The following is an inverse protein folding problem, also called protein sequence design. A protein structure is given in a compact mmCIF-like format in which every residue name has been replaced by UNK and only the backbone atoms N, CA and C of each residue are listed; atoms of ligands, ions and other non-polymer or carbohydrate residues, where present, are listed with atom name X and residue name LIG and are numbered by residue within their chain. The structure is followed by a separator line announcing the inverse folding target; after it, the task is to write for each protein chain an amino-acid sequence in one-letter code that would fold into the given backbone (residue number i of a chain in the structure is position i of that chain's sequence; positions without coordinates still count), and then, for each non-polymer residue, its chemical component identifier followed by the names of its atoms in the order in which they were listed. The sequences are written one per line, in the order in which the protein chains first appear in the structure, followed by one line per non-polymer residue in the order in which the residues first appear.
data_IF_997070533620
#
_entry.id   IF_997070533620
#
_cell.length_a   1.000
_cell.length_b   1.000
_cell.length_c   1.000
_cell.angle_alpha   90.00
_cell.angle_beta   90.00
_cell.angle_gamma   90.00
#
_symmetry.space_group_name_H-M   'P 1'
#
loop_
_entity.id
_entity.type
_entity.pdbx_description
1 polymer ?
#
# COMPACT_ATOMS: atom_id res chain seq x y z
N UNK A 1 55.97 45.23 0.50
CA UNK A 1 55.15 44.38 0.68
C UNK A 1 55.29 43.32 -0.51
N UNK A 2 56.24 42.23 -0.07
CA UNK A 2 55.98 41.17 0.41
C UNK A 2 54.97 40.25 0.37
N UNK A 3 55.68 39.17 -0.01
CA UNK A 3 55.62 37.70 -0.27
C UNK A 3 54.31 37.11 -0.59
N UNK A 4 54.00 36.05 -1.37
CA UNK A 4 54.12 34.53 -1.75
C UNK A 4 52.92 33.56 -1.56
N UNK A 5 52.16 32.35 -2.06
CA UNK A 5 51.67 31.67 -1.89
C UNK A 5 50.36 31.50 -2.31
N UNK A 6 49.65 30.90 -3.20
CA UNK A 6 49.97 29.48 -3.06
C UNK A 6 49.28 28.64 -4.22
N UNK A 7 50.00 27.20 -4.22
CA UNK A 7 49.56 26.47 -5.37
C UNK A 7 49.44 24.74 -4.34
N UNK A 8 48.35 24.19 -5.19
CA UNK A 8 48.27 22.53 -4.68
C UNK A 8 47.64 22.01 -3.36
N UNK A 9 46.71 21.38 -3.95
CA UNK A 9 46.41 20.00 -2.81
C UNK A 9 44.74 19.76 -3.03
N UNK A 10 44.44 18.58 -3.70
CA UNK A 10 44.82 17.21 -3.40
C UNK A 10 44.62 16.59 -2.09
N UNK A 11 43.38 15.97 -1.47
CA UNK A 11 43.27 15.42 -0.66
C UNK A 11 42.14 14.57 -0.68
N UNK A 12 42.72 13.29 -1.41
CA UNK A 12 42.97 12.15 -0.18
C UNK A 12 41.34 11.51 0.09
N UNK A 13 40.96 10.60 -0.27
CA UNK A 13 40.19 9.67 0.11
C UNK A 13 40.76 9.22 1.77
N UNK A 14 40.70 8.94 2.71
CA UNK A 14 41.25 7.67 3.76
C UNK A 14 40.58 6.31 3.92
N UNK A 15 40.91 5.11 2.97
CA UNK A 15 41.23 3.78 4.14
C UNK A 15 42.05 3.91 5.32
N UNK A 16 40.69 3.32 6.46
CA UNK A 16 41.24 2.53 7.65
C UNK A 16 41.16 1.26 7.15
N UNK A 17 42.37 0.32 7.41
CA UNK A 17 42.33 -0.64 7.59
C UNK A 17 43.09 -0.73 9.33
N UNK A 18 42.66 -1.45 10.24
CA UNK A 18 43.34 -1.71 11.32
C UNK A 18 43.04 -3.24 11.57
N UNK A 19 44.26 -3.82 11.64
CA UNK A 19 44.62 -5.38 11.94
C UNK A 19 44.82 -5.69 13.90
N UNK A 20 43.79 -6.85 13.28
CA UNK A 20 44.37 -8.05 14.96
C UNK A 20 44.67 -7.49 15.61
N UNK A 21 43.81 -7.89 16.80
CA UNK A 21 44.46 -9.26 17.63
C UNK A 21 43.40 -9.44 18.72
N UNK A 22 43.62 -10.80 19.43
CA UNK A 22 43.46 -11.58 20.70
C UNK A 22 42.44 -11.45 21.74
N UNK A 23 41.07 -11.99 21.98
CA UNK A 23 40.95 -13.03 23.08
C UNK A 23 39.21 -13.60 23.30
N UNK A 24 39.40 -14.91 22.63
CA UNK A 24 38.11 -15.62 22.65
C UNK A 24 37.70 -15.72 24.59
N UNK A 25 36.32 -16.32 24.67
CA UNK A 25 36.60 -17.37 25.10
C UNK A 25 35.47 -18.54 24.70
N UNK A 26 35.62 -19.51 23.75
CA UNK A 26 35.09 -21.07 24.50
C UNK A 26 33.30 -21.29 24.10
N UNK A 27 33.33 -21.42 23.12
CA UNK A 27 32.25 -22.89 23.02
C UNK A 27 32.35 -24.11 23.40
N UNK A 28 31.21 -24.56 24.31
CA UNK A 28 30.94 -26.20 24.32
C UNK A 28 30.05 -26.30 24.48
N UNK A 29 29.51 -27.50 23.56
CA UNK A 29 28.12 -28.07 23.08
C UNK A 29 27.28 -28.41 23.89
N UNK A 30 25.73 -27.86 23.87
CA UNK A 30 24.84 -28.86 24.79
C UNK A 30 24.01 -29.87 23.75
N UNK A 31 24.12 -30.96 24.34
CA UNK A 31 23.54 -32.36 23.91
C UNK A 31 21.83 -32.43 24.04
N UNK A 32 21.13 -32.84 23.65
CA UNK A 32 19.83 -33.30 23.22
C UNK A 32 19.39 -33.22 24.85
N UNK A 33 18.53 -33.12 25.01
CA UNK A 33 17.62 -33.79 25.99
C UNK A 33 16.34 -33.50 26.23
N UNK A 34 15.14 -34.68 25.94
CA UNK A 34 13.94 -34.84 25.56
C UNK A 34 13.01 -34.51 26.86
N UNK A 35 12.45 -33.74 27.53
CA UNK A 35 11.29 -34.32 28.49
C UNK A 35 10.61 -33.62 28.48
N UNK A 36 8.94 -33.75 28.94
CA UNK A 36 7.48 -33.17 28.98
C UNK A 36 7.72 -32.20 30.50
N UNK A 37 6.81 -31.93 30.65
CA UNK A 37 6.24 -31.15 32.43
C UNK A 37 7.22 -30.23 32.85
N UNK A 38 6.53 -29.29 33.17
CA UNK A 38 6.14 -28.59 33.99
C UNK A 38 5.31 -26.60 33.85
N UNK A 39 3.61 -27.04 34.14
CA UNK A 39 2.97 -26.23 33.97
C UNK A 39 2.52 -26.15 35.60
N UNK A 40 2.95 -25.37 36.80
CA UNK A 40 2.14 -24.83 37.90
C UNK A 40 2.89 -23.71 38.81
N UNK A 41 1.89 -23.23 38.82
CA UNK A 41 2.05 -22.28 40.12
C UNK A 41 1.94 -20.29 39.56
N UNK A 42 1.15 -19.32 39.38
CA UNK A 42 0.97 -18.05 40.02
C UNK A 42 -0.23 -17.81 40.18
N UNK A 43 -0.58 -18.32 41.55
CA UNK A 43 -1.92 -16.99 42.33
C UNK A 43 -1.34 -16.54 43.14
N UNK A 44 -1.62 -15.19 43.42
CA UNK A 44 -1.80 -14.51 44.53
C UNK A 44 -1.77 -12.95 44.23
N UNK A 45 -2.79 -12.29 44.82
CA UNK A 45 -3.05 -10.53 44.79
C UNK A 45 -4.67 -9.96 43.93
N UNK A 46 -5.79 -10.84 44.77
CA UNK A 46 -6.87 -9.44 44.42
C UNK A 46 -7.09 -9.38 46.48
N UNK A 47 -7.44 -8.14 46.15
CA UNK A 47 -8.37 -7.55 47.19
C UNK A 47 -9.26 -6.20 47.12
N UNK A 48 -10.53 -6.40 47.48
CA UNK A 48 -11.58 -5.08 47.63
C UNK A 48 -12.50 -4.95 45.91
N UNK A 49 -13.50 -5.24 46.58
CA UNK A 49 -14.92 -5.35 47.64
C UNK A 49 -16.29 -5.13 47.35
N UNK A 50 -16.89 -5.54 47.89
CA UNK A 50 -18.75 -5.57 48.38
C UNK A 50 -19.19 -5.96 47.30
N UNK A 51 -20.22 -6.68 47.60
CA UNK A 51 -21.75 -7.50 47.76
C UNK A 51 -22.72 -7.12 48.41
N UNK A 52 -23.54 -6.96 47.94
CA UNK A 52 -25.01 -6.81 49.12
C UNK A 52 -26.26 -7.29 48.01
N UNK A 53 -27.04 -8.21 48.61
CA UNK A 53 -27.70 -8.53 47.65
C UNK A 53 -29.14 -8.21 47.59
N UNK A 54 -30.15 -8.84 47.01
CA UNK A 54 -31.72 -8.88 46.81
C UNK A 54 -31.69 -10.47 45.85
N UNK A 55 -32.82 -11.01 46.83
CA UNK A 55 -33.66 -11.94 46.20
C UNK A 55 -34.17 -12.22 45.36
N UNK A 56 -34.67 -13.28 44.23
CA UNK A 56 -36.01 -13.58 43.62
C UNK A 56 -36.51 -15.24 43.44
N UNK A 57 -37.82 -15.42 44.01
CA UNK A 57 -38.41 -16.65 44.41
C UNK A 57 -38.56 -17.82 43.48
N UNK A 58 -38.78 -18.34 44.02
CA UNK A 58 -39.07 -20.02 43.50
C UNK A 58 -40.41 -20.09 43.91
N UNK A 59 -41.23 -20.25 43.17
CA UNK A 59 -42.88 -21.10 43.09
C UNK A 59 -43.59 -21.59 41.60
N UNK A 60 -43.64 -22.54 41.63
CA UNK A 60 -44.48 -23.34 40.36
C UNK A 60 -44.30 -23.92 39.19
N UNK A 61 -43.35 -25.35 39.54
CA UNK A 61 -43.66 -26.42 38.92
C UNK A 61 -44.80 -27.36 38.99
N UNK A 62 -44.94 -27.95 37.48
CA UNK A 62 -46.38 -28.72 36.91
C UNK A 62 -46.92 -28.27 36.09
N UNK A 63 -47.89 -28.56 35.33
CA UNK A 63 -48.09 -29.59 34.49
C UNK A 63 -47.87 -29.28 33.17
N UNK A 64 -47.43 -29.90 31.50
CA UNK A 64 -47.94 -30.84 31.55
C UNK A 64 -46.68 -31.73 30.07
N UNK A 65 -46.81 -32.68 29.35
CA UNK A 65 -46.37 -33.57 28.48
C UNK A 65 -46.89 -33.05 27.17
N UNK A 66 -46.44 -32.76 26.06
CA UNK A 66 -46.12 -33.29 24.55
C UNK A 66 -45.05 -33.43 24.13
N UNK A 67 -44.04 -34.43 23.61
CA UNK A 67 -43.06 -34.04 22.37
C UNK A 67 -43.62 -33.70 21.13
N UNK A 68 -43.18 -32.88 20.50
CA UNK A 68 -42.94 -32.25 19.14
C UNK A 68 -41.83 -32.33 18.45
N UNK A 69 -41.86 -33.49 17.57
CA UNK A 69 -40.28 -33.95 16.43
C UNK A 69 -40.20 -32.68 16.20
N UNK A 70 -39.06 -31.40 16.05
CA UNK A 70 -38.88 -30.99 14.76
C UNK A 70 -36.94 -31.19 14.77
N UNK A 71 -37.16 -32.51 13.88
CA UNK A 71 -35.97 -32.61 13.35
C UNK A 71 -35.68 -31.60 12.24
N UNK A 72 -34.82 -30.35 12.80
CA UNK A 72 -34.04 -29.65 11.71
C UNK A 72 -32.67 -30.06 11.58
N UNK A 73 -32.14 -30.18 10.27
CA UNK A 73 -30.76 -30.96 10.06
C UNK A 73 -30.29 -29.70 9.23
N UNK A 74 -29.75 -28.98 10.23
CA UNK A 74 -28.66 -28.07 9.36
C UNK A 74 -27.16 -28.86 9.22
N UNK A 75 -27.27 -28.86 7.39
CA UNK A 75 -26.12 -29.70 7.10
C UNK A 75 -26.21 -27.94 6.60
N UNK A 76 -24.11 -27.83 6.73
CA UNK A 76 -23.64 -26.73 6.08
C UNK A 76 -23.93 -27.00 4.59
N UNK A 77 -24.58 -26.00 4.21
CA UNK A 77 -24.52 -25.74 2.18
C UNK A 77 -23.08 -25.27 2.07
N UNK A 78 -22.18 -26.22 1.92
CA UNK A 78 -21.32 -25.83 1.56
C UNK A 78 -21.84 -25.80 -0.30
N UNK A 79 -21.85 -24.45 -0.59
CA UNK A 79 -22.55 -24.26 -2.08
C UNK A 79 -21.25 -24.74 -3.25
N UNK A 80 -21.23 -25.95 -3.63
CA UNK A 80 -20.07 -26.30 -4.49
C UNK A 80 -19.88 -25.20 -5.56
N UNK A 81 -19.85 -24.24 -5.59
CA UNK A 81 -19.32 -23.73 -6.94
C UNK A 81 -19.00 -24.67 -7.61
N UNK A 82 -19.59 -24.73 -8.83
CA UNK A 82 -19.14 -25.58 -10.02
C UNK A 82 -18.72 -24.38 -10.68
N UNK A 83 -17.27 -24.33 -10.94
CA UNK A 83 -16.64 -23.39 -11.59
C UNK A 83 -16.39 -24.61 -13.15
N UNK A 84 -17.18 -24.14 -13.93
CA UNK A 84 -17.17 -24.61 -15.20
C UNK A 84 -16.10 -23.69 -15.45
N UNK A 85 -14.76 -23.94 -15.72
CA UNK A 85 -13.28 -23.11 -16.31
C UNK A 85 -14.21 -22.60 -17.50
N UNK A 86 -14.21 -21.41 -17.99
CA UNK A 86 -14.29 -21.30 -18.96
C UNK A 86 -13.15 -21.16 -19.42
N UNK A 87 -12.68 -22.62 -19.86
CA UNK A 87 -10.88 -22.21 -20.33
C UNK A 87 -11.10 -20.90 -21.69
N UNK A 88 -10.29 -19.78 -21.24
CA UNK A 88 -10.41 -18.98 -22.17
C UNK A 88 -9.94 -19.36 -23.73
N UNK A 89 -10.35 -18.98 -24.43
CA UNK A 89 -10.28 -19.90 -26.26
C UNK A 89 -8.94 -19.60 -26.55
N UNK A 90 -8.40 -18.61 -25.96
CA UNK A 90 -6.64 -18.25 -26.41
C UNK A 90 -6.06 -17.57 -24.75
N UNK A 91 -5.06 -18.45 -24.57
CA UNK A 91 -4.40 -17.90 -23.35
C UNK A 91 -3.24 -16.25 -23.39
N UNK A 92 -3.70 -15.41 -22.29
CA UNK A 92 -3.70 -14.16 -22.19
C UNK A 92 -1.94 -13.97 -22.18
N UNK A 93 -2.22 -12.85 -22.75
CA UNK A 93 -0.10 -12.27 -22.87
C UNK A 93 -0.49 -11.20 -21.75
N UNK A 94 1.08 -11.18 -20.97
CA UNK A 94 1.01 -10.01 -20.02
C UNK A 94 2.48 -9.25 -19.86
N UNK A 95 2.00 -8.14 -20.06
CA UNK A 95 3.32 -7.28 -20.09
C UNK A 95 3.35 -6.14 -18.90
N UNK A 96 4.58 -6.14 -18.20
CA UNK A 96 4.75 -5.51 -16.98
C UNK A 96 5.26 -3.93 -17.52
N UNK A 97 4.61 -2.64 -17.50
CA UNK A 97 5.04 -1.84 -17.92
C UNK A 97 5.70 -1.15 -16.63
N UNK A 98 6.97 -1.32 -16.47
CA UNK A 98 7.68 -0.52 -15.15
C UNK A 98 8.65 -1.91 -14.76
N UNK A 99 9.74 -1.33 -14.06
CA UNK A 99 10.66 -2.53 -13.55
C UNK A 99 11.66 -2.02 -12.09
N UNK A 100 11.24 -1.00 -11.66
CA UNK A 100 11.55 -0.82 -10.37
C UNK A 100 11.05 -1.38 -9.36
N UNK A 101 11.64 -1.38 -7.98
CA UNK A 101 11.36 -2.26 -6.83
C UNK A 101 9.98 -3.34 -6.86
N UNK A 102 9.20 -2.48 -7.29
CA UNK A 102 7.74 -3.12 -6.68
C UNK A 102 7.17 -3.78 -8.37
N UNK A 103 7.66 -3.55 -9.61
CA UNK A 103 7.61 -3.49 -10.54
C UNK A 103 8.45 -5.14 -10.89
N UNK A 104 9.71 -5.19 -10.18
CA UNK A 104 10.43 -6.50 -10.22
C UNK A 104 9.92 -7.37 -9.09
N UNK A 105 9.04 -7.06 -8.17
CA UNK A 105 8.40 -8.27 -7.12
C UNK A 105 7.34 -8.85 -8.05
N UNK A 106 6.78 -7.79 -8.72
CA UNK A 106 5.71 -7.95 -9.14
C UNK A 106 5.74 -9.20 -10.62
N UNK A 107 6.71 -8.78 -11.54
CA UNK A 107 7.20 -9.52 -12.17
C UNK A 107 7.43 -10.93 -11.81
N UNK A 108 7.68 -11.30 -10.37
CA UNK A 108 8.13 -12.93 -10.11
C UNK A 108 6.99 -13.24 -9.66
N UNK A 109 5.75 -12.57 -9.13
CA UNK A 109 4.50 -13.12 -8.91
C UNK A 109 3.78 -13.42 -10.24
N UNK A 110 3.84 -12.56 -11.35
CA UNK A 110 3.36 -12.60 -12.18
C UNK A 110 3.79 -13.78 -13.29
N UNK A 111 5.12 -14.01 -13.62
CA UNK A 111 5.40 -14.70 -14.08
C UNK A 111 5.76 -16.03 -13.61
N UNK A 112 5.67 -16.11 -12.27
CA UNK A 112 5.42 -17.48 -11.54
C UNK A 112 4.13 -18.12 -12.09
N UNK A 113 2.70 -17.31 -11.49
CA UNK A 113 1.60 -17.51 -12.29
C UNK A 113 1.54 -17.97 -13.76
N UNK A 114 1.79 -17.27 -14.65
CA UNK A 114 2.05 -17.44 -15.98
C UNK A 114 2.37 -19.12 -16.29
N UNK A 115 3.27 -19.43 -15.63
CA UNK A 115 3.91 -20.70 -16.28
C UNK A 115 3.38 -21.80 -14.99
N UNK A 116 2.66 -21.54 -14.32
CA UNK A 116 1.66 -22.20 -13.74
C UNK A 116 -0.10 -22.73 -14.11
N UNK A 117 -0.57 -21.48 -15.16
CA UNK A 117 -1.96 -21.12 -15.53
C UNK A 117 -1.77 -21.60 -17.09
N UNK A 118 -2.33 -22.34 -17.59
CA UNK A 118 -3.00 -22.42 -19.02
C UNK A 118 -3.82 -21.22 -19.39
N UNK A 119 -4.45 -20.34 -18.60
CA UNK A 119 -4.74 -19.33 -19.12
C UNK A 119 -3.78 -18.22 -19.16
N UNK A 120 -2.71 -18.12 -19.30
CA UNK A 120 -2.08 -17.46 -19.53
C UNK A 120 -0.77 -17.77 -20.82
N UNK A 121 0.20 -17.00 -21.25
CA UNK A 121 0.81 -17.44 -21.88
C UNK A 121 1.95 -17.04 -20.84
N UNK A 122 3.56 -18.34 -20.83
CA UNK A 122 4.03 -18.55 -20.17
C UNK A 122 5.09 -17.28 -20.57
N UNK A 123 5.59 -16.87 -21.64
CA UNK A 123 6.15 -15.77 -21.69
C UNK A 123 5.77 -14.58 -21.10
N UNK A 124 6.49 -13.58 -20.52
CA UNK A 124 5.85 -12.11 -19.76
C UNK A 124 6.82 -11.37 -20.09
N UNK A 125 6.23 -10.15 -20.65
CA UNK A 125 6.96 -9.04 -20.60
C UNK A 125 7.24 -7.67 -19.60
N UNK A 126 8.40 -7.54 -19.44
CA UNK A 126 8.55 -6.38 -18.70
C UNK A 126 9.63 -5.05 -19.21
N UNK A 127 8.84 -4.18 -18.92
CA UNK A 127 9.45 -2.71 -20.10
C UNK A 127 10.61 -1.96 -18.91
N UNK A 128 11.72 -2.43 -19.05
CA UNK A 128 12.79 -1.44 -18.57
C UNK A 128 13.58 -0.47 -18.80
N UNK A 129 13.27 0.78 -18.36
CA UNK A 129 13.93 2.07 -19.07
C UNK A 129 15.36 1.18 -19.05
N UNK A 130 15.94 1.72 -20.33
CA UNK A 130 17.35 1.30 -20.27
C UNK A 130 18.35 2.16 -19.14
N UNK A 131 19.15 1.67 -18.58
CA UNK A 131 20.39 1.88 -18.17
C UNK A 131 21.36 1.02 -18.20
N UNK A 132 22.79 1.61 -17.93
CA UNK A 132 24.20 1.58 -17.89
C UNK A 132 24.37 0.81 -16.52
N UNK A 133 24.37 -0.67 -16.08
CA UNK A 133 24.76 -0.56 -14.91
C UNK A 133 26.04 -1.62 -15.10
N UNK A 134 27.42 -1.44 -14.42
CA UNK A 134 28.70 -1.75 -14.47
C UNK A 134 29.15 -2.17 -15.97
N UNK A 135 28.93 -0.70 -16.94
CA UNK A 135 29.20 -1.04 -18.16
C UNK A 135 28.05 -2.12 -18.94
N UNK A 136 26.92 -2.55 -18.41
CA UNK A 136 26.26 -4.01 -19.25
C UNK A 136 24.90 -2.82 -19.24
N UNK A 137 24.04 -2.81 -20.51
CA UNK A 137 22.91 -2.73 -20.18
C UNK A 137 22.18 -3.47 -19.24
N UNK A 138 20.88 -3.00 -18.30
CA UNK A 138 20.20 -3.10 -17.32
C UNK A 138 19.32 -4.00 -18.12
N UNK A 139 18.77 -4.26 -18.81
CA UNK A 139 18.26 -5.34 -19.95
C UNK A 139 18.77 -7.04 -19.86
N UNK A 140 19.96 -6.40 -20.54
CA UNK A 140 20.79 -7.61 -20.79
C UNK A 140 21.28 -8.60 -19.61
N UNK A 141 21.70 -7.74 -18.49
CA UNK A 141 21.80 -8.32 -17.34
C UNK A 141 20.44 -9.02 -16.52
N UNK A 142 19.43 -8.53 -16.63
CA UNK A 142 17.97 -8.43 -15.76
C UNK A 142 17.94 -10.35 -16.58
N UNK A 143 17.80 -10.30 -18.59
CA UNK A 143 17.67 -11.28 -19.70
C UNK A 143 19.13 -12.55 -18.87
N UNK A 144 20.41 -12.51 -18.44
CA UNK A 144 21.36 -13.40 -18.57
C UNK A 144 21.29 -13.62 -16.72
N UNK A 145 20.82 -13.27 -16.21
CA UNK A 145 20.86 -13.28 -14.44
C UNK A 145 20.06 -13.78 -13.84
N UNK A 146 18.45 -13.67 -14.62
CA UNK A 146 17.10 -13.38 -13.91
C UNK A 146 17.01 -12.60 -12.61
N UNK A 147 18.17 -11.53 -12.94
CA UNK A 147 17.58 -10.61 -11.75
C UNK A 147 18.11 -8.91 -12.12
N UNK A 148 16.94 -8.55 -11.44
CA UNK A 148 17.34 -6.77 -11.28
C UNK A 148 17.83 -6.01 -9.97
N UNK A 149 19.65 -6.39 -10.47
CA UNK A 149 20.27 -6.06 -9.60
C UNK A 149 20.25 -4.45 -9.12
N UNK A 150 19.98 -4.12 -9.70
CA UNK A 150 19.56 -2.19 -9.39
C UNK A 150 18.36 -1.81 -8.32
N UNK A 151 17.25 -2.63 -8.61
CA UNK A 151 15.84 -2.29 -8.11
C UNK A 151 15.68 -3.27 -7.05
N UNK A 152 16.08 -4.49 -7.56
CA UNK A 152 15.30 -5.73 -6.90
C UNK A 152 16.70 -6.73 -6.69
N UNK A 153 17.62 -6.33 -5.57
CA UNK A 153 18.79 -7.02 -5.52
C UNK A 153 18.67 -8.31 -4.73
N UNK A 154 19.02 -9.86 -5.18
CA UNK A 154 18.92 -10.93 -4.27
C UNK A 154 17.68 -11.67 -4.52
N UNK A 155 17.16 -11.46 -5.67
CA UNK A 155 15.82 -11.86 -5.76
C UNK A 155 15.83 -12.63 -7.05
N UNK A 156 15.52 -13.74 -7.78
CA UNK A 156 15.95 -14.15 -8.62
C UNK A 156 14.19 -13.70 -9.64
N UNK A 157 13.98 -13.45 -10.30
CA UNK A 157 13.17 -13.17 -11.39
C UNK A 157 12.91 -14.66 -12.16
N UNK A 158 11.74 -15.21 -12.50
CA UNK A 158 11.34 -16.26 -13.65
C UNK A 158 11.71 -16.24 -14.90
N UNK A 159 12.43 -17.23 -14.95
CA UNK A 159 13.06 -17.32 -16.24
C UNK A 159 11.74 -16.83 -17.80
N UNK A 160 10.73 -17.34 -17.72
CA UNK A 160 10.19 -16.34 -18.47
C UNK A 160 9.45 -15.42 -18.80
N UNK A 161 10.16 -14.22 -17.49
CA UNK A 161 10.09 -12.89 -17.59
C UNK A 161 11.07 -12.45 -18.76
N UNK A 162 11.10 -11.39 -19.71
CA UNK A 162 12.22 -10.81 -20.64
C UNK A 162 11.76 -9.41 -20.14
N UNK A 163 12.70 -8.56 -19.73
CA UNK A 163 13.10 -7.53 -19.60
C UNK A 163 13.25 -7.00 -21.40
N UNK A 164 12.56 -5.93 -21.37
CA UNK A 164 12.25 -5.42 -22.69
C UNK A 164 13.23 -3.77 -23.00
N UNK A 165 13.63 -3.22 -23.68
CA UNK A 165 14.41 -1.49 -23.17
C UNK A 165 12.70 -0.32 -23.69
N UNK A 166 12.21 -1.37 -24.94
CA UNK A 166 10.97 -0.14 -25.67
C UNK A 166 9.83 -0.99 -25.24
N UNK A 167 8.92 0.15 -25.01
CA UNK A 167 7.91 -0.29 -24.21
C UNK A 167 7.04 -0.44 -25.13
N UNK A 168 6.71 0.00 -26.29
CA UNK A 168 6.11 -0.40 -27.72
C UNK A 168 5.72 -1.87 -28.21
N UNK A 169 7.36 -2.29 -28.25
CA UNK A 169 8.12 -3.86 -28.46
C UNK A 169 7.38 -4.75 -27.22
N UNK A 170 7.34 -4.11 -25.71
CA UNK A 170 6.77 -4.88 -24.65
C UNK A 170 5.05 -5.13 -24.57
N UNK A 171 4.71 -3.72 -24.81
CA UNK A 171 3.11 -3.97 -24.91
C UNK A 171 2.25 -4.59 -25.85
N UNK A 172 2.99 -4.23 -27.21
CA UNK A 172 2.43 -4.92 -28.55
C UNK A 172 1.61 -5.73 -28.77
N UNK A 173 1.72 -7.16 -28.15
CA UNK A 173 0.63 -8.00 -28.43
C UNK A 173 0.01 -8.10 -26.93
N UNK A 174 -0.05 -7.85 -25.65
CA UNK A 174 0.20 -7.81 -24.59
C UNK A 174 -1.86 -7.83 -24.73
N UNK A 175 -2.29 -8.69 -23.56
CA UNK A 175 -4.01 -8.77 -23.52
C UNK A 175 -3.97 -8.02 -22.40
N UNK A 176 -2.92 -8.08 -21.17
CA UNK A 176 -3.17 -7.55 -20.13
C UNK A 176 -1.66 -6.16 -20.13
N UNK A 177 -2.06 -5.09 -19.39
CA UNK A 177 -1.05 -3.88 -19.13
C UNK A 177 -1.42 -4.20 -18.21
N UNK A 178 0.18 -3.99 -17.16
CA UNK A 178 0.11 -4.11 -15.75
C UNK A 178 1.03 -2.80 -15.82
N UNK A 179 0.70 -1.51 -15.52
CA UNK A 179 1.06 -0.03 -15.30
C UNK A 179 1.70 -0.45 -13.59
N UNK A 180 3.12 -0.13 -13.50
CA UNK A 180 4.19 0.36 -12.01
C UNK A 180 4.94 1.24 -12.33
N UNK A 181 4.62 2.02 -12.63
CA UNK A 181 6.01 2.98 -12.95
C UNK A 181 5.65 4.27 -11.80
N UNK A 182 6.69 5.12 -11.89
CA UNK A 182 6.18 6.59 -10.79
C UNK A 182 5.39 7.19 -11.92
N UNK A 183 4.08 7.55 -10.90
CA UNK A 183 3.32 8.39 -11.74
C UNK A 183 3.30 9.69 -12.55
N UNK A 184 4.48 10.36 -12.78
CA UNK A 184 4.47 11.15 -13.65
C UNK A 184 5.40 10.78 -14.91
N UNK A 185 5.74 9.50 -15.28
CA UNK A 185 5.67 8.81 -16.33
C UNK A 185 4.58 8.69 -17.38
N UNK A 186 3.25 8.51 -16.38
CA UNK A 186 2.14 7.70 -17.09
C UNK A 186 1.59 8.19 -18.67
N UNK A 187 1.50 9.91 -18.05
CA UNK A 187 0.67 10.61 -19.61
C UNK A 187 2.07 9.89 -20.85
N UNK A 188 3.26 10.13 -20.76
CA UNK A 188 4.15 9.76 -21.73
C UNK A 188 4.20 8.64 -22.14
N UNK A 189 4.12 7.86 -21.12
CA UNK A 189 4.25 6.33 -21.68
C UNK A 189 2.81 6.12 -22.54
N UNK A 190 1.46 6.37 -21.82
CA UNK A 190 0.51 6.71 -22.59
C UNK A 190 0.28 7.22 -24.16
N UNK A 191 0.99 7.95 -24.13
CA UNK A 191 1.18 8.85 -25.43
C UNK A 191 2.28 7.67 -26.50
N UNK A 192 2.73 7.52 -25.96
CA UNK A 192 3.41 6.18 -26.70
C UNK A 192 3.06 5.63 -27.22
N UNK A 193 1.85 4.50 -26.38
CA UNK A 193 1.41 3.25 -26.54
C UNK A 193 -0.06 3.34 -27.47
N UNK A 194 -0.45 4.47 -27.36
CA UNK A 194 -1.83 4.84 -28.09
C UNK A 194 -1.95 4.80 -29.36
N UNK A 195 -2.64 3.70 -30.01
CA UNK A 195 -2.78 3.26 -31.24
C UNK A 195 -2.01 2.21 -31.47
N UNK A 196 -1.05 1.80 -30.67
CA UNK A 196 -0.28 1.10 -30.78
C UNK A 196 -0.24 -0.92 -29.95
N UNK A 197 -1.63 -0.33 -29.10
CA UNK A 197 -1.60 -1.75 -28.30
C UNK A 197 -3.13 -2.90 -28.81
N UNK A 198 -3.25 -3.53 -28.47
CA UNK A 198 -4.21 -4.36 -28.92
C UNK A 198 -5.58 -3.32 -28.05
N UNK A 199 -7.04 -3.52 -29.38
CA UNK A 199 -7.79 -2.57 -28.91
C UNK A 199 -8.13 -3.34 -27.95
N UNK A 200 -8.26 -4.50 -27.73
CA UNK A 200 -9.03 -5.38 -26.46
C UNK A 200 -8.39 -5.76 -25.62
N UNK A 201 -7.19 -4.93 -24.94
CA UNK A 201 -6.13 -5.06 -24.17
C UNK A 201 -7.26 -4.54 -22.72
N UNK A 202 -6.58 -5.19 -21.74
CA UNK A 202 -7.39 -4.53 -20.04
C UNK A 202 -5.64 -4.28 -19.23
N UNK A 203 -6.43 -2.96 -18.94
CA UNK A 203 -5.04 -2.38 -17.73
C UNK A 203 -5.28 -3.06 -16.43
N UNK A 204 -4.22 -2.92 -15.60
CA UNK A 204 -4.33 -2.91 -14.02
C UNK A 204 -3.33 -1.97 -13.45
N UNK A 205 -3.31 -0.55 -12.73
CA UNK A 205 -2.64 0.01 -12.23
C UNK A 205 -2.17 -0.33 -10.89
N UNK A 206 -0.50 -0.30 -10.65
CA UNK A 206 -0.64 -0.54 -8.82
C UNK A 206 0.04 0.94 -9.11
N UNK A 207 -0.03 1.58 -9.44
CA UNK A 207 0.28 3.15 -9.22
C UNK A 207 -0.21 3.54 -7.97
N UNK A 208 0.48 4.15 -7.04
CA UNK A 208 -0.02 4.52 -5.44
C UNK A 208 0.08 6.03 -5.74
N UNK A 209 -1.08 6.93 -5.34
CA UNK A 209 -0.97 8.26 -5.53
C UNK A 209 -2.09 8.99 -6.83
N UNK A 210 -2.00 10.23 -7.76
CA UNK A 210 -2.05 10.73 -8.48
C UNK A 210 -1.65 11.76 -9.24
N UNK A 211 -2.24 11.91 -10.21
CA UNK A 211 -1.54 13.17 -10.82
C UNK A 211 -2.77 14.71 -10.77
N UNK A 212 -1.65 15.43 -11.07
CA UNK A 212 -2.50 16.57 -10.93
C UNK A 212 -3.68 17.07 -12.25
N UNK A 213 -4.90 17.38 -11.98
CA UNK A 213 -5.59 17.85 -13.08
C UNK A 213 -5.49 19.36 -13.09
N UNK A 214 -5.85 19.41 -15.05
CA UNK A 214 -5.66 20.47 -15.81
C UNK A 214 -6.29 21.92 -14.63
N UNK A 215 -6.98 21.47 -14.15
CA UNK A 215 -7.49 22.53 -13.61
C UNK A 215 -7.28 22.43 -12.16
N UNK A 216 -6.63 22.24 -11.49
CA UNK A 216 -6.31 21.64 -10.26
C UNK A 216 -7.49 20.50 -9.56
N UNK A 217 -6.67 19.81 -8.66
CA UNK A 217 -7.26 18.80 -7.66
C UNK A 217 -6.46 17.41 -8.31
N UNK A 218 -7.24 16.33 -7.96
CA UNK A 218 -6.86 14.81 -8.37
C UNK A 218 -6.91 14.52 -9.63
N UNK A 219 -6.20 13.85 -10.41
CA UNK A 219 -6.59 13.04 -11.69
C UNK A 219 -5.97 11.53 -11.38
N UNK A 220 -7.09 10.55 -11.32
CA UNK A 220 -6.84 9.60 -10.90
C UNK A 220 -5.89 9.14 -11.71
N UNK A 221 -4.49 7.84 -11.40
CA UNK A 221 -4.37 7.24 -12.89
C UNK A 221 -5.10 5.94 -13.51
N UNK A 222 -5.66 5.54 -13.04
CA UNK A 222 -6.63 5.03 -13.55
C UNK A 222 -7.74 5.51 -14.82
N UNK A 223 -7.94 6.62 -14.55
CA UNK A 223 -8.75 7.47 -15.32
C UNK A 223 -7.81 7.66 -16.64
N UNK A 224 -6.48 8.33 -16.22
CA UNK A 224 -5.45 8.82 -17.32
C UNK A 224 -5.24 7.66 -18.49
N UNK A 225 -4.69 6.63 -17.48
CA UNK A 225 -5.01 5.37 -18.27
C UNK A 225 -6.08 5.26 -19.35
N UNK A 226 -7.39 4.95 -19.15
CA UNK A 226 -8.60 4.43 -19.41
C UNK A 226 -8.64 6.13 -20.68
N UNK A 227 -8.78 7.26 -20.21
CA UNK A 227 -9.03 8.56 -21.11
C UNK A 227 -7.41 8.06 -22.25
N UNK A 228 -6.49 8.13 -21.99
CA UNK A 228 -5.21 8.28 -23.31
C UNK A 228 -5.50 6.92 -24.04
N UNK A 229 -5.64 5.68 -23.51
CA UNK A 229 -5.40 4.60 -23.68
C UNK A 229 -6.47 4.06 -24.71
N UNK A 230 -7.46 4.77 -24.08
CA UNK A 230 -9.06 3.97 -24.69
C UNK A 230 -9.17 2.10 -24.35
N UNK A 231 -8.72 1.86 -23.14
CA UNK A 231 -8.88 0.81 -22.30
C UNK A 231 -8.97 0.51 -21.42
N UNK A 232 -10.05 -0.49 -20.51
CA UNK A 232 -10.43 -0.71 -19.52
C UNK A 232 -9.61 -0.77 -18.29
N UNK A 233 -9.32 0.26 -17.25
CA UNK A 233 -8.04 -0.06 -16.58
C UNK A 233 -9.15 -0.36 -15.18
N UNK A 234 -8.43 -1.44 -14.46
CA UNK A 234 -8.56 -1.76 -13.20
C UNK A 234 -7.25 -1.43 -12.39
N UNK A 235 -7.95 -1.15 -10.83
CA UNK A 235 -6.22 -0.87 -9.81
C UNK A 235 -6.19 -2.15 -8.60
N UNK A 236 -4.74 -1.76 -8.61
CA UNK A 236 -4.45 -2.75 -6.96
C UNK A 236 -3.67 -1.91 -6.23
N UNK A 237 -4.51 -2.16 -5.37
CA UNK A 237 -4.08 -1.55 -4.00
C UNK A 237 -4.25 -1.97 -2.22
N UNK A 238 -2.89 -1.74 -1.82
CA UNK A 238 -2.63 -2.68 -0.55
C UNK A 238 -1.94 -2.15 0.58
N UNK A 239 -1.92 -2.76 1.64
CA UNK A 239 -0.73 -2.80 2.68
C UNK A 239 0.39 -3.73 2.36
N UNK A 240 0.99 -3.27 1.24
CA UNK A 240 2.13 -3.93 0.52
C UNK A 240 3.44 -3.68 0.31
N UNK A 241 4.59 -3.98 1.04
CA UNK A 241 5.96 -3.57 0.66
C UNK A 241 6.62 -4.11 -0.12
N UNK A 242 7.34 -3.69 -1.38
CA UNK A 242 8.18 -4.65 -2.23
C UNK A 242 9.04 -5.39 -1.58
N UNK A 243 9.86 -5.42 -0.61
CA UNK A 243 11.17 -6.24 -0.17
C UNK A 243 10.01 -7.32 0.19
N UNK A 244 9.27 -7.28 0.97
CA UNK A 244 8.54 -8.57 1.96
C UNK A 244 7.61 -9.66 0.80
N UNK A 245 7.14 -8.63 0.25
CA UNK A 245 6.49 -9.37 -1.28
C UNK A 245 7.23 -10.03 -2.05
N UNK A 246 8.62 -9.83 -2.67
CA UNK A 246 9.75 -10.57 -2.84
C UNK A 246 9.96 -11.49 -1.71
N UNK A 247 10.52 -11.12 -0.94
CA UNK A 247 10.60 -12.31 0.22
C UNK A 247 9.68 -13.48 0.59
N UNK A 248 8.80 -13.20 -0.35
CA UNK A 248 7.52 -13.94 -0.12
C UNK A 248 6.81 -14.26 1.21
N UNK A 249 6.75 -12.97 2.27
CA UNK A 249 6.39 -12.45 3.22
C UNK A 249 4.37 -12.48 3.12
N UNK A 250 3.82 -13.11 3.88
CA UNK A 250 2.22 -13.19 3.69
C UNK A 250 1.79 -11.40 3.56
N UNK A 251 1.23 -10.98 2.95
CA UNK A 251 0.18 -10.02 2.81
C UNK A 251 -0.78 -10.22 1.41
N UNK A 252 -2.01 -9.15 1.67
CA UNK A 252 -3.19 -9.18 1.20
C UNK A 252 -3.01 -7.48 0.57
N UNK A 253 -3.73 -7.81 -0.60
CA UNK A 253 -4.01 -6.67 -1.81
C UNK A 253 -5.81 -6.52 -2.02
N UNK A 254 -5.98 -5.33 -2.42
CA UNK A 254 -7.43 -4.93 -3.02
C UNK A 254 -7.37 -5.38 -4.47
N UNK A 255 -8.17 -5.70 -5.57
CA UNK A 255 -8.44 -4.95 -6.64
C UNK A 255 -9.30 -4.77 -6.52
N UNK A 256 -9.35 -3.38 -7.71
CA UNK A 256 -10.32 -2.74 -7.72
C UNK A 256 -10.96 -2.80 -9.21
N UNK A 257 -11.79 -3.53 -9.63
CA UNK A 257 -12.18 -3.75 -10.77
C UNK A 257 -13.55 -4.18 -11.13
N UNK A 258 -14.52 -3.41 -11.69
CA UNK A 258 -16.18 -3.22 -12.11
C UNK A 258 -16.27 -4.14 -13.40
N UNK A 259 -15.73 -5.12 -14.27
CA UNK A 259 -15.95 -5.71 -14.95
C UNK A 259 -15.57 -7.55 -14.26
N UNK A 260 -16.96 -8.19 -14.24
CA UNK A 260 -17.16 -9.18 -13.82
C UNK A 260 -16.30 -10.31 -14.43
N UNK A 261 -15.60 -10.33 -15.67
CA UNK A 261 -14.59 -11.01 -16.41
C UNK A 261 -13.04 -10.73 -16.33
N UNK A 262 -13.10 -9.31 -16.34
CA UNK A 262 -11.56 -9.26 -15.92
C UNK A 262 -11.11 -9.45 -14.54
N UNK A 263 -12.00 -9.38 -13.66
CA UNK A 263 -11.92 -9.19 -12.15
C UNK A 263 -10.82 -10.85 -11.58
N UNK A 264 -11.54 -11.71 -12.13
CA UNK A 264 -11.49 -13.37 -11.77
C UNK A 264 -9.78 -13.37 -12.75
N UNK A 265 -9.81 -12.84 -14.04
CA UNK A 265 -8.17 -13.01 -15.26
C UNK A 265 -7.64 -12.43 -13.72
N UNK A 266 -7.79 -11.11 -13.56
CA UNK A 266 -6.45 -9.85 -12.92
C UNK A 266 -5.82 -10.73 -11.24
N UNK A 267 -7.48 -11.45 -10.71
CA UNK A 267 -6.55 -12.29 -9.66
C UNK A 267 -5.88 -13.38 -9.38
N UNK A 268 -6.00 -14.02 -10.52
CA UNK A 268 -5.39 -15.38 -10.82
C UNK A 268 -3.97 -15.32 -10.85
N UNK A 269 -3.99 -14.26 -12.20
CA UNK A 269 -2.67 -13.33 -12.33
C UNK A 269 -1.50 -13.20 -11.10
N UNK A 270 -2.15 -12.48 -10.07
CA UNK A 270 -1.73 -11.85 -9.59
C UNK A 270 -1.53 -12.77 -7.92
N UNK A 271 -2.35 -13.85 -7.98
CA UNK A 271 -2.21 -14.43 -6.05
C UNK A 271 -1.77 -15.11 -5.94
N UNK A 272 -1.13 -15.20 -4.82
CA UNK A 272 -0.24 -16.23 -4.58
C UNK A 272 -0.36 -17.04 -2.94
N UNK A 273 0.11 -17.94 -2.72
CA UNK A 273 -0.06 -18.53 -1.21
C UNK A 273 0.11 -17.81 -0.12
N UNK A 274 1.43 -16.01 -0.71
CA UNK A 274 1.81 -15.23 0.09
C UNK A 274 1.06 -13.90 -0.31
N UNK A 275 0.67 -13.77 -1.22
CA UNK A 275 0.20 -12.70 -1.66
C UNK A 275 -1.61 -12.99 -2.11
N UNK A 276 -2.54 -12.81 -1.19
CA UNK A 276 -3.87 -12.99 -1.19
C UNK A 276 -4.51 -11.85 -1.64
N UNK A 277 -5.22 -11.93 -2.81
CA UNK A 277 -6.20 -10.52 -3.71
C UNK A 277 -7.50 -10.76 -3.42
N UNK A 278 -8.28 -9.59 -3.24
CA UNK A 278 -9.96 -9.54 -2.74
C UNK A 278 -9.72 -8.93 -4.11
N UNK A 279 -11.04 -9.03 -4.94
CA UNK A 279 -11.36 -8.15 -5.30
C UNK A 279 -13.17 -7.46 -5.44
N UNK A 280 -13.35 -6.24 -5.49
CA UNK A 280 -14.19 -5.90 -5.23
C UNK A 280 -14.00 -4.24 -6.79
N UNK A 281 -15.69 -4.37 -6.91
CA UNK A 281 -16.23 -3.37 -7.76
C UNK A 281 -16.57 -1.90 -7.33
N UNK A 282 -15.69 -1.23 -6.99
CA UNK A 282 -14.84 -0.14 -6.42
C UNK A 282 -13.62 0.31 -6.90
N UNK A 283 -13.27 0.50 -7.90
CA UNK A 283 -12.04 1.34 -8.72
C UNK A 283 -11.68 2.64 -8.01
N UNK A 284 -12.44 3.29 -8.31
CA UNK A 284 -11.87 4.67 -7.68
C UNK A 284 -11.70 4.81 -6.39
N UNK A 285 -13.33 4.39 -5.10
CA UNK A 285 -12.53 4.08 -3.81
C UNK A 285 -11.42 3.48 -3.77
N UNK A 286 -10.71 2.46 -4.26
CA UNK A 286 -9.79 1.63 -3.67
C UNK A 286 -8.37 2.45 -4.36
N UNK A 287 -8.66 3.30 -5.56
CA UNK A 287 -7.71 4.11 -5.42
C UNK A 287 -6.89 5.29 -4.96
N UNK A 288 -8.29 5.86 -4.61
CA UNK A 288 -8.50 6.81 -3.27
C UNK A 288 -7.77 6.71 -2.28
N UNK A 289 -8.16 5.46 -2.01
CA UNK A 289 -7.43 5.11 -0.41
C UNK A 289 -5.92 4.85 -0.59
N UNK A 290 -5.52 4.43 -1.61
CA UNK A 290 -3.90 4.08 -2.13
C UNK A 290 -3.23 5.75 -1.57
N UNK A 291 -3.94 7.21 -1.92
CA UNK A 291 -3.54 8.57 -2.33
C UNK A 291 -3.92 8.85 -0.74
N UNK A 292 -4.62 8.77 -0.20
CA UNK A 292 -5.23 9.99 1.17
C UNK A 292 -4.75 9.31 2.25
N UNK A 293 -4.26 7.90 2.40
CA UNK A 293 -3.94 7.62 3.48
C UNK A 293 -2.31 7.74 4.21
N UNK A 294 -1.20 8.66 2.94
CA UNK A 294 -0.60 9.67 2.91
C UNK A 294 -0.45 10.92 3.58
N UNK A 295 -2.03 11.72 3.47
CA UNK A 295 -1.91 12.85 4.45
C UNK A 295 -2.25 12.47 5.74
N UNK A 296 -3.14 11.33 5.96
CA UNK A 296 -3.41 10.48 7.42
C UNK A 296 -1.48 10.13 8.24
N UNK A 297 -1.29 10.06 7.32
CA UNK A 297 0.56 9.51 7.93
C UNK A 297 1.13 10.18 7.97
N UNK A 298 1.09 11.39 7.76
CA UNK A 298 1.80 12.75 7.85
C UNK A 298 1.00 13.48 9.38
N UNK A 299 0.02 13.23 9.75
CA UNK A 299 -0.57 13.29 10.80
C UNK A 299 -0.24 12.37 11.89
N UNK A 300 -0.11 11.62 11.67
CA UNK A 300 0.31 10.62 12.61
C UNK A 300 1.63 10.63 13.11
N UNK A 301 2.93 11.00 11.95
CA UNK A 301 4.01 11.33 12.16
C UNK A 301 4.42 12.43 13.32
N UNK A 302 3.22 14.22 13.22
CA UNK A 302 2.94 15.24 13.89
C UNK A 302 2.71 14.53 15.40
N UNK A 303 1.74 13.45 15.56
CA UNK A 303 2.15 13.09 16.58
C UNK A 303 3.26 12.17 17.57
N UNK A 304 3.36 11.59 16.30
CA UNK A 304 5.11 10.72 17.18
C UNK A 304 5.90 11.82 17.23
N UNK A 305 5.88 12.72 16.29
CA UNK A 305 7.12 13.91 16.60
C UNK A 305 6.80 14.99 17.93
N UNK A 306 5.73 15.02 18.12
CA UNK A 306 4.93 15.81 19.44
C UNK A 306 4.85 14.94 21.00
N UNK A 307 5.38 13.62 20.65
CA UNK A 307 5.56 12.81 21.76
C UNK A 307 4.07 12.70 22.26
N UNK A 308 2.52 12.64 21.74
CA UNK A 308 1.40 12.54 22.24
C UNK A 308 0.79 11.48 22.98
N UNK A 309 1.28 10.33 22.26
CA UNK A 309 1.34 8.59 22.57
C UNK A 309 0.12 8.07 21.77
N UNK A 310 0.22 6.90 21.80
CA UNK A 310 -0.26 5.68 20.76
C UNK A 310 -1.98 6.25 21.22
N UNK A 311 -2.98 6.15 22.16
CA UNK A 311 -4.03 7.11 22.01
C UNK A 311 -4.59 7.88 21.46
N UNK A 312 -3.63 9.36 21.32
CA UNK A 312 -3.77 10.47 20.17
C UNK A 312 -3.85 10.08 18.88
N UNK A 313 -2.43 9.23 18.23
CA UNK A 313 -2.32 8.66 17.17
C UNK A 313 -3.29 7.83 16.35
N UNK A 314 -4.18 6.88 17.37
CA UNK A 314 -5.28 5.83 16.94
C UNK A 314 -6.40 7.03 16.31
N UNK A 315 -6.62 8.21 17.32
CA UNK A 315 -7.52 8.95 16.99
C UNK A 315 -7.23 9.37 15.63
N UNK A 316 -6.15 9.61 15.71
CA UNK A 316 -5.76 10.54 13.91
C UNK A 316 -6.50 9.76 13.04
N UNK A 317 -5.70 8.16 13.43
CA UNK A 317 -5.99 6.93 12.53
C UNK A 317 -7.30 7.07 12.18
N UNK A 318 -8.23 6.87 13.29
CA UNK A 318 -9.66 6.57 12.84
C UNK A 318 -10.29 8.00 12.12
N UNK A 319 -9.96 9.25 12.89
CA UNK A 319 -10.44 10.45 12.22
C UNK A 319 -9.99 10.52 10.86
N UNK A 320 -8.76 10.42 10.27
CA UNK A 320 -8.40 9.95 9.27
C UNK A 320 -9.31 9.38 8.20
N UNK A 321 -9.27 7.95 8.77
CA UNK A 321 -10.30 7.14 7.95
C UNK A 321 -11.84 7.74 7.39
N UNK A 322 -12.31 8.15 8.76
CA UNK A 322 -12.94 8.77 8.38
C UNK A 322 -13.36 10.33 7.46
N UNK A 323 -12.50 11.07 7.19
CA UNK A 323 -12.20 11.88 6.17
C UNK A 323 -11.87 11.35 4.90
N UNK A 324 -11.38 10.32 4.47
CA UNK A 324 -11.01 9.35 3.48
C UNK A 324 -12.71 8.78 3.04
N UNK A 325 -13.35 8.52 3.97
CA UNK A 325 -14.52 7.52 3.55
C UNK A 325 -15.41 8.73 2.90
N UNK A 326 -15.76 9.93 4.00
CA UNK A 326 -16.55 10.94 3.19
C UNK A 326 -15.89 12.10 2.06
N UNK A 327 -14.57 12.04 1.78
CA UNK A 327 -14.04 12.66 0.86
C UNK A 327 -14.18 11.46 -0.73
N UNK A 328 -14.44 10.23 -0.76
CA UNK A 328 -15.00 9.73 -1.83
C UNK A 328 -16.10 9.66 -1.35
N UNK A 329 -17.27 9.75 -0.55
CA UNK A 329 -18.67 10.10 -0.92
C UNK A 329 -18.69 11.21 -1.63
N UNK A 330 -17.74 12.30 -1.42
CA UNK A 330 -17.94 13.92 -2.21
C UNK A 330 -18.04 13.78 -3.25
N UNK A 331 -16.86 12.99 -3.81
CA UNK A 331 -15.92 13.52 -5.05
C UNK A 331 -15.80 12.83 -5.73
N UNK A 332 -16.12 11.42 -5.24
CA UNK A 332 -16.52 10.09 -5.98
C UNK A 332 -17.66 9.06 -5.61
N UNK A 333 -18.57 9.50 -5.78
CA UNK A 333 -20.03 9.08 -5.79
C UNK A 333 -20.20 7.92 -6.20
N UNK A 334 -21.03 6.49 -5.52
CA UNK A 334 -20.85 5.27 -5.86
C UNK A 334 -19.58 4.91 -4.98
N UNK A 335 -18.89 5.28 -4.43
CA UNK A 335 -17.72 3.90 -3.62
C UNK A 335 -18.70 3.57 -2.61
N UNK A 336 -18.27 2.34 -2.03
CA UNK A 336 -18.76 1.42 -0.91
C UNK A 336 -17.82 1.82 0.42
N UNK A 337 -18.36 1.90 1.03
CA UNK A 337 -18.19 1.52 2.86
C UNK A 337 -17.36 0.82 3.46
N UNK A 338 -17.95 -0.33 2.71
CA UNK A 338 -17.39 -2.11 2.93
C UNK A 338 -16.25 -2.73 2.13
N UNK A 339 -15.74 -1.05 0.76
CA UNK A 339 -14.18 -0.78 0.54
C UNK A 339 -12.84 -0.17 1.35
N UNK A 340 -13.26 0.22 2.26
CA UNK A 340 -12.81 1.09 3.03
C UNK A 340 -12.34 -0.18 4.24
N UNK A 341 -12.63 -1.26 4.59
CA UNK A 341 -12.37 -2.49 5.46
C UNK A 341 -11.35 -3.13 5.03
N UNK A 342 -11.26 -3.25 3.12
CA UNK A 342 -10.03 -3.66 3.07
C UNK A 342 -9.02 -3.71 2.94
N UNK A 343 -7.92 -4.25 2.23
CA UNK A 343 -6.33 -3.90 2.30
C UNK A 343 -6.22 -2.69 1.76
N UNK A 344 -6.84 -1.90 0.67
CA UNK A 344 -6.58 -1.07 0.20
C UNK A 344 -6.93 0.26 0.91
N UNK A 345 -7.89 0.35 1.77
CA UNK A 345 -8.13 1.09 3.09
C UNK A 345 -7.22 1.39 4.34
N UNK A 346 -8.01 0.37 5.33
CA UNK A 346 -7.74 0.62 6.44
C UNK A 346 -6.49 -0.25 6.57
N UNK A 347 -6.01 -1.52 6.24
CA UNK A 347 -4.58 -1.96 6.44
C UNK A 347 -3.65 -1.37 5.86
N UNK A 348 -3.70 -0.78 4.59
CA UNK A 348 -2.58 0.52 4.39
C UNK A 348 -2.63 1.47 4.79
N UNK A 349 -3.69 2.43 5.28
CA UNK A 349 -3.67 3.24 6.00
C UNK A 349 -2.62 2.48 7.40
N UNK A 350 -2.74 1.59 8.39
CA UNK A 350 -2.43 1.24 9.20
C UNK A 350 -1.02 1.49 9.06
N UNK A 351 -0.56 0.58 8.35
CA UNK A 351 0.69 0.39 7.53
C UNK A 351 1.40 1.60 7.72
N UNK A 352 0.73 2.21 6.90
CA UNK A 352 1.73 3.78 6.55
C UNK A 352 1.87 4.81 7.63
N UNK A 353 1.13 4.60 8.46
CA UNK A 353 0.76 5.39 9.60
C UNK A 353 2.18 4.69 10.94
N UNK A 354 2.18 3.73 10.95
CA UNK A 354 3.46 3.25 12.09
C UNK A 354 4.96 3.06 11.41
N UNK A 355 4.71 2.35 9.74
CA UNK A 355 5.91 2.24 9.29
C UNK A 355 6.51 3.16 7.83
N UNK A 356 5.62 4.22 7.43
CA UNK A 356 5.44 4.90 6.16
C UNK A 356 6.90 5.78 6.12
N UNK A 357 7.17 6.31 4.98
CA UNK A 357 8.37 7.45 4.20
C UNK A 357 7.57 8.86 5.30
N UNK A 358 5.90 8.90 4.93
CA UNK A 358 5.50 10.46 5.10
C UNK A 358 5.44 10.33 6.59
N UNK A 359 5.09 9.16 7.68
CA UNK A 359 5.33 8.98 9.01
C UNK A 359 6.32 9.34 9.49
N UNK A 360 7.06 8.59 8.80
CA UNK A 360 8.80 9.07 9.58
C UNK A 360 9.46 11.09 9.01
N UNK A 361 9.09 11.30 7.81
CA UNK A 361 10.04 12.54 7.84
C UNK A 361 8.86 13.51 8.63
N UNK A 362 7.79 13.69 8.47
CA UNK A 362 6.51 14.17 9.34
C UNK A 362 7.01 14.09 10.69
N UNK A 363 7.50 12.87 11.38
CA UNK A 363 8.43 13.09 12.68
C UNK A 363 9.21 13.60 13.08
N UNK A 364 10.28 13.42 11.86
CA UNK A 364 11.82 14.35 11.97
C UNK A 364 11.39 15.80 11.39
N UNK A 365 10.25 16.28 11.13
CA UNK A 365 9.70 17.39 10.56
C UNK A 365 9.60 18.41 12.07
N UNK A 366 8.59 17.84 12.48
CA UNK A 366 8.42 18.72 13.94
C UNK A 366 9.56 18.00 14.85
N UNK A 367 9.95 16.77 14.91
CA UNK A 367 11.51 17.23 15.81
C UNK A 367 12.24 17.88 15.40
N UNK A 368 13.11 18.30 14.25
CA UNK A 368 14.03 19.21 14.09
C UNK A 368 13.65 20.55 13.69
N UNK A 369 12.24 20.69 12.83
CA UNK A 369 11.81 21.86 12.84
C UNK A 369 12.34 22.59 11.30
N UNK A 370 13.48 21.14 11.00
CA UNK A 370 13.75 21.47 9.50
C UNK A 370 12.75 21.29 8.10
N UNK A 371 12.54 22.29 7.09
CA UNK A 371 11.81 21.89 6.19
C UNK A 371 11.59 20.25 5.76
N UNK A 372 10.29 20.17 5.21
CA UNK A 372 9.77 19.10 4.98
C UNK A 372 10.79 18.96 3.45
N UNK A 373 11.32 19.35 2.65
CA UNK A 373 12.48 19.58 1.45
C UNK A 373 13.81 19.04 1.75
N UNK A 374 14.22 19.62 2.83
CA UNK A 374 15.37 19.19 3.48
C UNK A 374 15.13 17.83 4.26
N UNK A 375 14.39 17.49 5.16
CA UNK A 375 14.05 16.03 5.22
C UNK A 375 14.06 15.34 3.81
N UNK A 376 13.47 15.50 2.79
CA UNK A 376 13.40 14.68 1.78
C UNK A 376 14.54 14.36 1.11
N UNK A 377 15.43 15.68 0.78
CA UNK A 377 16.94 15.21 0.63
C UNK A 377 18.10 14.88 1.24
N UNK A 378 17.60 14.50 2.66
CA UNK A 378 18.67 13.75 3.77
C UNK A 378 18.11 12.35 4.09
N UNK A 379 16.44 12.24 4.38
CA UNK A 379 16.35 10.74 4.29
C UNK A 379 15.82 9.95 3.25
N UNK A 380 15.55 10.26 2.25
CA UNK A 380 14.61 9.67 0.86
C UNK A 380 15.66 9.14 -0.11
N UNK A 381 16.62 9.74 0.15
CA UNK A 381 17.55 9.03 -1.12
C UNK A 381 17.17 9.59 -2.31
N UNK A 382 16.43 10.49 -3.16
CA UNK A 382 16.17 10.84 -4.55
C UNK A 382 14.47 10.69 -4.49
N UNK A 383 14.14 10.07 -3.32
CA UNK A 383 12.59 9.77 -3.62
C UNK A 383 11.61 10.97 -2.95
N UNK A 384 10.44 11.21 -3.29
CA UNK A 384 9.82 12.57 -3.20
C UNK A 384 8.19 11.57 -1.94
N UNK A 385 8.17 12.75 -1.09
CA UNK A 385 7.51 12.89 -0.29
C UNK A 385 6.05 13.08 -0.72
N UNK A 386 4.97 12.14 -0.84
CA UNK A 386 3.61 11.88 -1.57
C UNK A 386 2.52 12.60 -0.21
N UNK A 387 2.47 12.60 0.49
CA UNK A 387 1.49 12.94 1.45
C UNK A 387 1.33 14.37 1.32
N UNK A 388 2.59 15.65 1.88
CA UNK A 388 2.50 16.68 1.47
C UNK A 388 1.85 17.55 0.38
N UNK A 389 2.41 17.05 -0.94
CA UNK A 389 1.59 16.76 -2.31
C UNK A 389 0.63 16.54 -2.26
N UNK A 390 -0.19 15.45 -1.41
CA UNK A 390 -1.55 14.61 -1.55
C UNK A 390 -2.25 16.05 -0.67
N UNK A 391 -2.16 16.15 0.35
CA UNK A 391 -2.80 17.14 1.36
C UNK A 391 -2.99 18.48 0.27
N UNK A 392 -2.27 19.18 0.02
CA UNK A 392 -2.32 20.32 -0.98
C UNK A 392 -3.61 19.73 -1.95
N UNK A 393 -3.43 19.15 -2.93
CA UNK A 393 -4.36 19.19 -3.97
C UNK A 393 -5.58 18.87 -3.36
N UNK A 394 -5.91 17.83 -2.01
CA UNK A 394 -7.20 17.41 -1.12
C UNK A 394 -7.58 18.67 -0.57
N UNK A 395 -7.09 19.37 -0.36
CA UNK A 395 -7.17 21.18 -0.07
C UNK A 395 -7.47 21.95 -1.03
N UNK A 396 -7.38 21.76 -2.09
CA UNK A 396 -7.29 22.55 -3.02
C UNK A 396 -9.14 21.90 -3.44
N UNK A 397 -9.40 20.93 -3.55
CA UNK A 397 -10.88 20.12 -4.04
C UNK A 397 -11.44 20.61 -3.32
N UNK A 398 -11.44 20.75 -1.21
CA UNK A 398 -12.00 21.25 -0.55
C UNK A 398 -12.51 22.63 -0.53
N UNK A 399 -11.82 23.31 -0.56
CA UNK A 399 -11.70 24.41 -0.94
C UNK A 399 -13.05 24.99 -1.95
N UNK A 400 -12.44 24.70 -3.40
CA UNK A 400 -13.44 24.59 -4.41
C UNK A 400 -14.57 24.57 -3.95
N UNK A 401 -14.91 23.50 -2.74
CA UNK A 401 -16.93 23.31 -2.73
C UNK A 401 -17.27 23.80 -1.31
N UNK A 402 -15.93 24.58 -0.27
CA UNK A 402 -16.26 25.07 0.68
C UNK A 402 -16.48 24.42 2.04
N UNK A 403 -15.33 23.62 1.39
CA UNK A 403 -15.63 21.75 2.93
C UNK A 403 -14.54 21.87 3.75
N UNK A 404 -13.78 22.86 3.70
CA UNK A 404 -12.41 22.68 4.84
C UNK A 404 -12.59 22.38 5.81
N UNK A 405 -13.85 23.52 6.80
CA UNK A 405 -14.20 22.89 8.10
C UNK A 405 -14.60 21.44 8.29
N UNK A 406 -15.20 20.68 7.46
CA UNK A 406 -15.33 19.82 7.36
C UNK A 406 -14.76 18.31 7.25
N UNK A 407 -13.42 19.07 6.93
CA UNK A 407 -12.22 18.29 7.20
C UNK A 407 -11.07 18.53 7.59
N UNK A 408 -11.39 18.79 8.99
CA UNK A 408 -10.17 19.64 10.20
C UNK A 408 -8.98 18.92 10.09
N UNK A 409 -8.77 17.89 9.73
CA UNK A 409 -7.66 16.50 9.56
C UNK A 409 -6.74 17.53 8.26
N UNK A 410 -7.80 16.53 7.14
CA UNK A 410 -6.68 17.16 6.36
C UNK A 410 -6.79 18.33 5.92
N UNK A 411 -7.50 19.31 5.95
CA UNK A 411 -6.88 20.77 5.96
C UNK A 411 -5.91 20.95 6.97
N UNK A 412 -6.11 20.78 8.23
CA UNK A 412 -4.97 20.76 9.27
C UNK A 412 -3.48 20.61 8.87
N UNK A 413 -3.58 19.49 8.16
CA UNK A 413 -2.29 19.15 8.04
C UNK A 413 -1.53 19.92 6.76
N UNK A 414 -2.34 19.74 5.51
CA UNK A 414 -2.17 21.08 4.15
C UNK A 414 -1.78 22.14 5.18
N UNK A 415 -2.20 23.06 6.03
CA UNK A 415 -1.77 24.24 6.77
C UNK A 415 -0.53 24.07 7.35
N UNK A 416 0.01 23.10 8.26
CA UNK A 416 0.75 22.58 8.56
C UNK A 416 2.29 22.74 7.63
N UNK A 417 1.92 21.61 6.67
CA UNK A 417 2.65 21.43 5.54
C UNK A 417 3.33 23.05 5.03
N UNK A 418 2.35 23.46 4.79
CA UNK A 418 2.42 24.60 4.34
C UNK A 418 2.90 26.06 4.72
N UNK A 419 2.99 25.93 6.64
CA UNK A 419 3.24 27.00 7.56
C UNK A 419 2.61 27.80 7.77
N UNK A 420 1.29 27.62 7.47
CA UNK A 420 0.30 28.18 8.05
C UNK A 420 -0.34 28.06 9.51
N UNK A 421 0.04 26.95 9.38
CA UNK A 421 -0.17 26.15 11.38
C UNK A 421 1.03 25.75 11.62
N UNK A 422 1.23 25.81 13.16
CA UNK A 422 2.48 24.85 13.83
C UNK A 422 2.10 24.00 13.77
N UNK A 423 2.81 22.31 13.78
CA UNK A 423 2.34 21.24 15.00
C UNK A 423 1.63 21.11 15.87
N UNK A 424 1.83 21.93 16.47
CA UNK A 424 1.34 21.95 18.10
C UNK A 424 -0.41 22.46 17.70
N UNK A 425 -0.78 23.05 17.09
CA UNK A 425 -1.93 23.40 16.48
C UNK A 425 -2.61 21.99 16.14
N UNK A 426 -2.05 20.91 15.40
CA UNK A 426 -2.27 19.73 15.15
C UNK A 426 -3.40 19.06 16.15
N UNK A 427 -3.66 19.50 17.34
CA UNK A 427 -4.60 18.63 18.48
C UNK A 427 -5.65 19.09 18.72
N UNK A 428 -5.97 20.64 17.91
CA UNK A 428 -7.40 21.36 17.65
C UNK A 428 -8.11 20.58 16.62
N UNK A 429 -7.28 20.46 15.57
CA UNK A 429 -7.75 19.59 14.31
C UNK A 429 -8.51 18.41 14.77
N UNK A 430 -8.08 17.59 15.76
CA UNK A 430 -8.58 16.54 16.37
C UNK A 430 -9.58 16.96 17.47
N UNK A 431 -9.41 17.98 18.34
CA UNK A 431 -10.32 17.87 19.49
C UNK A 431 -12.07 18.72 18.78
N UNK A 432 -11.74 19.51 17.68
CA UNK A 432 -12.90 20.25 16.98
C UNK A 432 -13.26 19.31 16.08
N UNK A 433 -13.33 18.33 15.99
CA UNK A 433 -13.65 16.92 14.77
C UNK A 433 -15.07 17.20 14.66
N UNK A 434 -15.62 17.07 13.44
CA UNK A 434 -17.58 17.04 13.15
C UNK A 434 -17.89 16.28 13.89
N UNK A 435 -16.91 14.73 14.10
CA UNK A 435 -17.61 13.35 14.07
C UNK A 435 -17.78 13.51 15.81
N UNK A 436 -16.94 14.00 16.53
CA UNK A 436 -17.10 14.31 17.58
C UNK A 436 -18.98 15.23 18.44
N UNK A 437 -19.09 15.90 17.37
CA UNK A 437 -19.67 17.04 17.53
C UNK A 437 -21.28 16.33 17.27
N UNK A 438 -22.08 16.17 18.38
CA UNK A 438 -23.85 15.51 18.71
C UNK A 438 -24.24 16.28 17.08
N UNK A 439 -24.66 14.84 16.20
CA UNK A 439 -25.20 15.54 15.19
C UNK A 439 -26.38 15.79 15.72
N UNK A 440 -27.61 16.50 15.92
CA UNK A 440 -28.81 16.97 16.10
C UNK A 440 -29.35 16.49 15.28
N UNK A 441 -29.53 15.21 15.60
CA UNK A 441 -31.02 14.35 14.25
C UNK A 441 -32.38 14.64 15.07
N UNK A 442 -32.14 15.78 13.61
CA UNK A 442 -33.75 16.00 13.62
C UNK A 442 -34.94 14.72 14.02
N UNK A 443 -35.76 15.33 14.83
CA UNK A 443 -36.86 14.34 15.24
C UNK A 443 -37.74 14.16 13.69
#
# INVERSE_FOLDING_TARGET
MLRQLNRNRLVKWNFLHNNNSSNGPVVTPLSRINNKSVIKNAAVALGGAATLPVRCDQSLFRSSRRPCNFHSSFKPVWTQFNSRKMACTNPKQVCIVGSGNWGSAIAKIVGGNAVRSKNFVDRVTMYVYEEMVNGKKLTEIINETHENVKYLPGHKLPENVVAVPDVLEAAKDADILIFVVPHQFIRTLCSTLLGKIKSTAIALSLIKGFDRAEGGGIDLISHIITRNLKIPCSVLMGANLASEVADEMFCETTIGCKDATAGPLLRDIIQTNYFRVVVVDDEDTVEVCGALKNIVACGAGFVDGLGLGDNTKAAVIRLGLMEMVKFVDVFYPGGKLSTFFESCGVADLITTCYGGRNRKVSEAFVKTGKSIKQLEDEMLNGQKLQGPFTADEVNYMLKSKGMEEQFPLFTGIHRICTGQLTPKDFIDCIRNHPEHMIKQSGV
#
